data_IF_246096928585
#
_entry.id   IF_246096928585
#
_cell.length_a   1.000
_cell.length_b   1.000
_cell.length_c   1.000
_cell.angle_alpha   90.00
_cell.angle_beta   90.00
_cell.angle_gamma   90.00
#
_symmetry.space_group_name_H-M   'P 1'
#
loop_
_entity.id
_entity.type
_entity.pdbx_description
1 polymer ?
#
# COMPACT_ATOMS: atom_id res chain seq x y z
N UNK A 1 7.78 -19.09 -30.60
CA UNK A 1 6.67 -18.06 -30.42
C UNK A 1 6.93 -18.11 -29.01
N UNK A 2 6.94 -16.75 -28.58
CA UNK A 2 6.93 -16.50 -26.98
C UNK A 2 5.89 -16.49 -26.32
N UNK A 3 5.91 -17.65 -25.38
CA UNK A 3 4.09 -18.07 -24.81
C UNK A 3 3.82 -16.78 -23.86
N UNK A 4 2.40 -16.72 -24.54
CA UNK A 4 1.59 -15.26 -23.61
C UNK A 4 2.00 -15.33 -22.48
N UNK A 5 2.46 -13.82 -21.52
CA UNK A 5 2.83 -14.05 -20.46
C UNK A 5 1.32 -14.16 -19.58
N UNK A 6 1.27 -14.87 -18.61
CA UNK A 6 0.75 -14.66 -17.44
C UNK A 6 -0.44 -14.19 -17.19
N UNK A 7 -1.11 -13.82 -16.70
CA UNK A 7 -2.19 -12.69 -16.32
C UNK A 7 -1.79 -12.32 -14.72
N UNK A 8 -1.23 -11.05 -14.44
CA UNK A 8 -0.77 -10.92 -13.18
C UNK A 8 -2.13 -11.33 -11.99
N UNK A 9 -1.45 -12.39 -11.44
CA UNK A 9 -1.89 -12.44 -10.16
C UNK A 9 -2.33 -11.82 -9.23
N UNK A 10 -3.91 -11.67 -8.72
CA UNK A 10 -4.80 -10.75 -8.69
C UNK A 10 -5.08 -10.83 -7.06
N UNK A 11 -4.73 -10.11 -5.88
CA UNK A 11 -5.37 -10.45 -4.42
C UNK A 11 -6.31 -9.34 -3.95
N UNK A 12 -7.21 -9.98 -3.06
CA UNK A 12 -8.58 -9.60 -2.26
C UNK A 12 -8.41 -9.06 -1.08
N UNK A 13 -8.16 -7.49 -0.67
CA UNK A 13 -7.79 -7.32 0.03
C UNK A 13 -8.70 -6.32 1.05
N UNK A 14 -8.56 -5.69 2.09
CA UNK A 14 -9.19 -4.22 2.49
C UNK A 14 -8.34 -3.47 2.58
N UNK A 15 -8.44 -2.37 1.94
CA UNK A 15 -8.21 -1.10 2.12
C UNK A 15 -8.82 0.18 3.21
N UNK A 16 -7.73 0.66 3.51
CA UNK A 16 -7.44 1.57 4.39
C UNK A 16 -6.71 3.04 4.17
N UNK A 17 -6.96 4.12 4.85
CA UNK A 17 -6.08 4.91 4.60
C UNK A 17 -5.29 5.35 6.20
N UNK A 18 -3.51 5.93 6.30
CA UNK A 18 -3.20 6.57 7.28
C UNK A 18 -2.27 7.64 6.81
N UNK A 19 -2.59 8.15 8.13
CA UNK A 19 -1.37 9.38 7.96
C UNK A 19 -0.01 9.42 8.63
N UNK A 20 0.83 10.14 8.15
CA UNK A 20 2.01 9.74 9.07
C UNK A 20 2.39 10.81 10.29
N UNK A 21 1.45 10.08 11.16
CA UNK A 21 1.29 10.98 12.79
C UNK A 21 1.71 9.72 14.05
N UNK A 22 2.25 10.63 15.34
CA UNK A 22 2.49 9.06 15.83
C UNK A 22 1.49 8.51 16.17
N UNK A 23 -0.07 8.51 16.57
CA UNK A 23 -1.15 7.99 16.53
C UNK A 23 -1.73 7.04 15.32
N UNK A 24 -0.66 6.57 14.46
CA UNK A 24 -0.97 5.58 12.99
C UNK A 24 0.05 4.86 13.15
N UNK A 25 0.96 5.62 13.10
CA UNK A 25 2.90 5.10 12.91
C UNK A 25 3.54 4.83 14.24
N UNK A 26 4.89 4.07 14.35
CA UNK A 26 5.62 4.22 15.58
C UNK A 26 6.55 5.44 15.71
N UNK A 27 7.57 5.41 16.38
CA UNK A 27 8.29 6.84 17.39
C UNK A 27 9.03 7.68 16.16
N UNK A 28 9.08 6.86 14.57
CA UNK A 28 9.12 8.05 13.60
C UNK A 28 8.35 8.19 12.67
N UNK A 29 7.66 9.14 12.54
CA UNK A 29 6.13 8.92 11.91
C UNK A 29 6.61 8.82 10.32
N UNK A 30 7.59 9.38 9.81
CA UNK A 30 7.90 9.77 9.00
C UNK A 30 8.88 8.98 8.03
N UNK A 31 9.68 7.69 8.69
CA UNK A 31 10.21 6.68 8.61
C UNK A 31 9.70 6.00 8.41
N UNK A 32 9.59 4.55 7.08
CA UNK A 32 8.80 3.54 6.45
C UNK A 32 9.53 2.32 7.13
N UNK A 33 8.86 1.30 6.98
CA UNK A 33 9.33 -0.38 7.53
C UNK A 33 10.84 -0.48 6.80
N UNK A 34 10.63 -0.04 4.99
CA UNK A 34 11.78 -0.31 4.54
C UNK A 34 13.01 0.84 4.87
N UNK A 35 13.00 2.00 5.58
CA UNK A 35 13.61 3.15 5.98
C UNK A 35 13.67 3.73 4.74
N UNK A 36 12.35 3.96 4.04
CA UNK A 36 12.69 5.44 3.43
C UNK A 36 12.01 6.57 3.85
N UNK A 37 12.09 7.86 3.25
CA UNK A 37 11.74 8.90 4.70
C UNK A 37 10.49 9.56 3.33
N UNK A 38 9.54 9.65 4.33
CA UNK A 38 8.32 10.57 3.80
C UNK A 38 8.60 11.77 3.14
N UNK A 39 8.34 12.36 1.84
CA UNK A 39 8.96 13.24 1.66
C UNK A 39 7.97 14.88 2.25
N UNK A 40 9.04 16.01 2.40
CA UNK A 40 7.94 17.16 2.13
C UNK A 40 6.94 17.51 1.59
N UNK A 41 5.74 17.65 1.54
CA UNK A 41 4.21 17.82 1.15
C UNK A 41 3.60 17.08 0.63
N UNK A 42 4.14 15.61 0.85
CA UNK A 42 3.26 14.21 1.17
C UNK A 42 1.61 14.43 1.15
N UNK A 43 0.86 13.55 0.03
CA UNK A 43 -0.21 13.50 0.50
C UNK A 43 -0.70 11.95 -0.36
N UNK A 44 -1.77 11.76 -0.90
CA UNK A 44 -2.60 11.06 -1.30
C UNK A 44 -1.76 10.40 -3.10
N UNK A 45 -1.60 11.58 -3.31
CA UNK A 45 -0.43 12.07 -4.50
C UNK A 45 0.71 11.35 -4.66
N UNK A 46 1.55 10.98 -3.34
CA UNK A 46 2.83 10.73 -3.27
C UNK A 46 2.37 8.74 -4.00
N UNK A 47 1.61 8.25 -3.77
CA UNK A 47 1.34 7.06 -4.11
C UNK A 47 1.98 6.15 -3.45
N UNK A 48 2.30 6.13 -2.18
CA UNK A 48 3.17 5.19 -1.40
C UNK A 48 1.95 4.27 -0.41
N UNK A 49 1.86 3.00 -0.43
CA UNK A 49 1.15 2.34 0.86
C UNK A 49 2.07 1.44 1.62
N UNK A 50 1.08 1.07 2.83
CA UNK A 50 1.73 -0.19 3.43
C UNK A 50 0.85 -1.20 3.05
N UNK A 51 1.16 -2.31 3.32
CA UNK A 51 0.81 -3.57 3.65
C UNK A 51 0.78 -4.28 4.60
N UNK A 52 -0.18 -5.39 5.01
CA UNK A 52 -0.15 -5.93 6.09
C UNK A 52 0.89 -7.25 5.92
N UNK A 53 1.69 -8.19 6.72
CA UNK A 53 2.81 -9.00 7.22
C UNK A 53 2.71 -10.10 6.00
N UNK A 54 1.48 -10.98 5.99
CA UNK A 54 1.07 -11.82 5.25
C UNK A 54 0.98 -11.66 3.35
N UNK A 55 1.31 -10.40 3.43
CA UNK A 55 1.19 -9.58 2.03
C UNK A 55 2.55 -9.72 1.45
N UNK A 56 3.86 -9.83 2.39
CA UNK A 56 4.86 -9.16 2.35
C UNK A 56 6.25 -10.23 2.35
N UNK A 57 7.18 -10.48 1.92
CA UNK A 57 7.99 -11.58 1.15
C UNK A 57 8.78 -12.21 2.93
N UNK A 58 9.09 -11.05 3.63
CA UNK A 58 9.92 -11.35 5.06
C UNK A 58 8.27 -12.17 5.87
N UNK A 59 7.67 -12.20 5.70
CA UNK A 59 6.39 -13.41 6.35
C UNK A 59 5.72 -14.53 5.46
N UNK A 60 6.58 -14.19 4.26
CA UNK A 60 5.98 -15.25 2.87
C UNK A 60 5.25 -15.10 1.93
N UNK A 61 4.77 -13.47 2.07
CA UNK A 61 3.91 -12.88 1.30
C UNK A 61 4.53 -12.79 -0.32
N UNK A 62 3.72 -12.57 -1.48
CA UNK A 62 4.67 -12.47 -3.05
C UNK A 62 4.90 -11.27 -3.10
N UNK A 63 4.90 -10.64 -2.15
CA UNK A 63 5.38 -8.98 -2.40
C UNK A 63 6.62 -8.43 -1.40
N UNK A 64 7.34 -7.39 -1.98
CA UNK A 64 8.37 -6.73 -1.79
C UNK A 64 8.50 -5.52 -1.40
N UNK A 65 9.02 -4.83 -0.52
CA UNK A 65 9.24 -3.49 -0.36
C UNK A 65 9.88 -2.95 -1.55
N UNK A 66 9.38 -1.75 -1.82
CA UNK A 66 9.49 -1.12 -3.44
C UNK A 66 9.01 -1.87 -4.44
N UNK A 67 8.04 -2.68 -3.98
CA UNK A 67 7.41 -2.95 -5.35
C UNK A 67 6.15 -2.18 -6.34
N UNK A 68 6.15 -2.22 -6.91
CA UNK A 68 5.32 -0.98 -7.95
C UNK A 68 3.91 -2.02 -7.82
N UNK A 69 2.77 -1.55 -7.58
CA UNK A 69 1.77 -2.32 -7.62
C UNK A 69 0.40 -1.48 -8.00
N UNK A 70 -0.57 -2.37 -8.77
CA UNK A 70 -1.86 -1.83 -9.01
C UNK A 70 -2.86 -1.99 -8.17
N UNK A 71 -3.67 -0.71 -7.36
CA UNK A 71 -4.91 -0.73 -7.15
C UNK A 71 -6.01 -0.43 -7.38
N UNK A 72 -7.00 -1.34 -7.12
CA UNK A 72 -8.10 -1.27 -7.39
C UNK A 72 -9.72 -1.19 -6.56
N UNK A 73 -10.35 -0.91 -7.13
CA UNK A 73 -11.88 -0.26 -6.24
C UNK A 73 -12.02 -0.24 -5.01
N UNK A 74 -10.76 1.33 -4.79
CA UNK A 74 -10.97 1.93 -3.49
C UNK A 74 -11.94 3.09 -3.66
N UNK A 75 -11.81 3.79 -5.06
CA UNK A 75 -11.90 5.16 -5.15
C UNK A 75 -11.88 5.47 -6.71
N UNK A 76 -12.55 6.02 -7.18
CA UNK A 76 -12.05 6.87 -8.73
C UNK A 76 -10.53 7.49 -8.77
N UNK A 77 -10.19 7.98 -7.27
CA UNK A 77 -9.26 9.13 -7.17
C UNK A 77 -8.39 8.53 -6.71
N UNK A 78 -8.30 7.29 -5.97
CA UNK A 78 -6.83 6.53 -5.16
C UNK A 78 -6.99 5.29 -5.90
N UNK A 79 -7.84 4.58 -7.12
CA UNK A 79 -7.71 3.52 -7.46
C UNK A 79 -6.50 3.77 -8.47
N UNK A 80 -5.29 3.16 -8.83
CA UNK A 80 -3.58 3.63 -9.24
C UNK A 80 -2.92 2.45 -8.83
N UNK A 81 -1.52 3.29 -9.71
CA UNK A 81 -0.30 2.50 -8.83
C UNK A 81 0.59 3.19 -7.91
N UNK A 82 0.63 2.39 -6.82
CA UNK A 82 1.79 2.70 -6.07
C UNK A 82 2.89 1.87 -5.99
N UNK A 83 4.08 2.48 -5.00
CA UNK A 83 4.91 2.16 -4.13
C UNK A 83 5.01 1.42 -2.92
N UNK A 84 5.11 0.16 -2.87
CA UNK A 84 4.98 -0.66 -1.09
C UNK A 84 6.24 -0.16 -0.84
N UNK A 85 6.02 0.70 0.47
CA UNK A 85 7.39 1.09 1.41
C UNK A 85 7.15 1.09 2.77
N UNK A 86 6.25 0.20 3.23
CA UNK A 86 5.53 0.32 4.66
C UNK A 86 4.57 -0.86 4.98
N UNK A 87 4.57 -1.10 6.26
CA UNK A 87 4.44 -2.62 6.62
C UNK A 87 3.31 -2.29 7.92
N UNK A 88 1.98 -2.42 8.38
CA UNK A 88 1.18 -2.24 8.25
C UNK A 88 0.85 -3.34 9.72
N UNK A 89 0.62 -2.89 11.38
CA UNK A 89 0.65 -3.74 12.42
C UNK A 89 -0.15 -5.22 12.40
N UNK A 90 1.07 -5.94 13.05
CA UNK A 90 0.40 -7.62 12.67
C UNK A 90 -0.70 -7.82 12.82
N UNK A 91 -1.60 -7.07 13.79
CA UNK A 91 -3.32 -7.38 13.49
C UNK A 91 -3.75 -7.22 12.74
N UNK A 92 -3.58 -6.85 11.02
CA UNK A 92 -4.40 -6.73 10.20
C UNK A 92 -3.74 -7.98 9.19
N UNK A 93 -4.60 -8.13 8.86
CA UNK A 93 -4.13 -9.19 7.54
C UNK A 93 -4.91 -8.86 6.21
N UNK A 94 -4.44 -9.69 4.80
CA UNK A 94 -4.96 -9.47 3.28
C UNK A 94 -5.48 -7.88 3.69
N UNK A 95 -4.37 -6.74 4.16
CA UNK A 95 -4.83 -5.19 4.01
C UNK A 95 -4.11 -4.47 3.40
N UNK A 96 -4.20 -3.06 2.84
CA UNK A 96 -3.09 -2.03 2.70
C UNK A 96 -3.76 -1.12 3.42
N UNK A 97 -3.20 -0.36 3.00
CA UNK A 97 -3.05 1.28 3.73
C UNK A 97 -2.60 2.19 2.67
N UNK A 98 -3.23 3.35 2.48
CA UNK A 98 -2.77 4.52 1.50
C UNK A 98 -2.57 5.66 2.07
N UNK A 99 -1.34 5.74 1.70
CA UNK A 99 -0.39 7.38 2.77
C UNK A 99 -1.21 8.46 1.86
N UNK A 100 -1.66 9.24 3.15
CA UNK A 100 -2.55 10.31 3.25
C UNK A 100 -2.11 11.47 4.51
N UNK A 101 -2.32 12.65 3.81
CA UNK A 101 -1.90 14.20 4.62
C UNK A 101 -3.24 14.11 5.22
N UNK A 102 -3.33 14.41 6.25
CA UNK A 102 -4.43 14.73 7.29
C UNK A 102 -5.40 15.75 6.81
N UNK A 103 -4.63 16.95 6.45
CA UNK A 103 -5.65 17.91 5.81
C UNK A 103 -6.29 17.47 4.19
N UNK A 104 -6.30 16.40 3.57
CA UNK A 104 -6.90 15.90 2.81
C UNK A 104 -8.34 15.15 3.22
N UNK A 105 -8.19 15.12 4.70
CA UNK A 105 -9.50 14.11 4.93
C UNK A 105 -9.76 13.28 4.54
N UNK A 106 -9.31 11.92 4.31
CA UNK A 106 -9.61 11.24 3.47
C UNK A 106 -10.15 9.82 4.36
N UNK A 107 -11.39 9.77 4.58
CA UNK A 107 -12.22 8.16 5.04
C UNK A 107 -12.32 7.45 3.92
N UNK A 108 -11.20 6.63 3.90
CA UNK A 108 -11.35 4.77 3.53
C UNK A 108 -11.01 3.92 4.04
N UNK A 109 -12.70 3.16 3.71
CA UNK A 109 -12.48 1.90 4.69
C UNK A 109 -13.20 0.82 3.05
N UNK A 110 -12.40 0.08 2.64
CA UNK A 110 -12.80 -1.01 1.99
C UNK A 110 -12.59 -2.22 1.30
N UNK A 111 -13.37 -3.31 1.94
CA UNK A 111 -13.37 -4.57 1.81
C UNK A 111 -13.76 -4.99 0.22
N UNK A 112 -12.69 -5.83 -0.23
CA UNK A 112 -12.91 -6.62 -1.70
C UNK A 112 -12.33 -5.47 -2.61
N UNK A 113 -11.10 -4.53 -2.49
CA UNK A 113 -10.17 -3.81 -2.99
C UNK A 113 -9.08 -5.10 -3.58
N UNK A 114 -8.78 -4.87 -5.34
CA UNK A 114 -7.71 -5.44 -6.00
C UNK A 114 -6.18 -4.60 -5.80
N UNK A 115 -5.42 -5.73 -5.69
CA UNK A 115 -4.00 -5.85 -5.83
C UNK A 115 -3.24 -6.69 -6.68
N UNK A 116 -2.44 -5.92 -7.70
CA UNK A 116 -1.65 -6.42 -8.07
C UNK A 116 -0.37 -6.19 -8.67
N UNK A 117 0.50 -7.07 -8.49
CA UNK A 117 2.25 -6.69 -9.13
C UNK A 117 1.76 -5.81 -10.32
N UNK A 118 2.03 -4.75 -10.77
CA UNK A 118 2.45 -3.84 -11.70
C UNK A 118 3.46 -4.25 -12.52
N UNK A 119 3.34 -4.91 -13.34
CA UNK A 119 4.17 -5.13 -14.61
C UNK A 119 4.29 -3.89 -15.29
N UNK A 120 5.76 -3.61 -15.62
CA UNK A 120 6.62 -2.47 -16.31
C UNK A 120 6.77 -3.08 -17.50
#
# INVERSE_FOLDING_TARGET
MKAPAALPKTYTVTATAYEAVPGQTDADPFVTADNSRIPKGYGSHTRWLALSRDLLRPWGGPFTYGDTVRVHGISPTLDGVYVVHDTMNRRHHRCLDVLVHPREHVDLFKAGAKLQLATL
#
